data_IF_694359814575
#
_entry.id   IF_694359814575
#
_cell.length_a   1.000
_cell.length_b   1.000
_cell.length_c   1.000
_cell.angle_alpha   90.00
_cell.angle_beta   90.00
_cell.angle_gamma   90.00
#
_symmetry.space_group_name_H-M   'P 1'
#
loop_
_entity.id
_entity.type
_entity.pdbx_description
1 polymer ?
#
# COMPACT_ATOMS: atom_id res chain seq x y z
N UNK A 1 16.69 5.16 -14.10
CA UNK A 1 15.47 5.14 -14.32
C UNK A 1 14.33 6.36 -13.34
N UNK A 2 14.82 6.56 -12.42
CA UNK A 2 14.15 7.63 -11.43
C UNK A 2 14.12 8.75 -11.79
N UNK A 3 15.50 9.30 -12.77
CA UNK A 3 15.04 10.22 -13.20
C UNK A 3 14.66 11.03 -14.61
N UNK A 4 14.58 9.74 -15.14
CA UNK A 4 13.25 9.40 -16.28
C UNK A 4 11.95 9.56 -16.19
N UNK A 5 11.50 8.72 -14.88
CA UNK A 5 10.08 8.78 -14.45
C UNK A 5 9.43 9.98 -14.05
N UNK A 6 10.98 11.04 -13.54
CA UNK A 6 10.05 12.11 -12.99
C UNK A 6 9.86 13.33 -13.74
N UNK A 7 11.27 13.11 -15.10
CA UNK A 7 11.04 13.90 -16.32
C UNK A 7 9.82 13.66 -16.94
N UNK A 8 9.57 12.60 -17.10
CA UNK A 8 8.11 11.84 -17.85
C UNK A 8 7.00 12.62 -17.26
N UNK A 9 7.15 13.00 -16.02
CA UNK A 9 5.89 13.55 -14.87
C UNK A 9 5.54 12.57 -13.89
N UNK A 10 6.38 11.68 -13.50
CA UNK A 10 6.05 10.91 -11.86
C UNK A 10 5.89 12.14 -10.77
N UNK A 11 4.70 12.30 -9.68
CA UNK A 11 4.55 12.71 -8.88
C UNK A 11 5.05 11.86 -7.68
N UNK A 12 5.21 10.80 -7.62
CA UNK A 12 5.80 9.97 -6.79
C UNK A 12 6.16 8.88 -7.03
N UNK A 13 7.67 8.09 -6.55
CA UNK A 13 8.11 7.05 -6.81
C UNK A 13 8.00 5.78 -5.92
N UNK A 14 7.15 4.65 -6.88
CA UNK A 14 6.75 3.41 -5.98
C UNK A 14 8.19 2.47 -5.87
N UNK A 15 8.44 2.02 -5.19
CA UNK A 15 9.34 1.37 -5.08
C UNK A 15 9.21 0.17 -4.27
N UNK A 16 9.81 -1.19 -4.52
CA UNK A 16 9.36 -2.66 -4.05
C UNK A 16 10.62 -3.38 -4.67
N UNK A 17 10.90 -4.31 -3.42
CA UNK A 17 11.85 -5.36 -3.09
C UNK A 17 11.67 -6.36 -3.61
N UNK A 18 10.83 -6.75 -3.21
CA UNK A 18 10.02 -8.40 -3.25
C UNK A 18 8.79 -7.97 -4.24
N UNK A 19 8.31 -8.95 -5.28
CA UNK A 19 6.75 -8.83 -6.40
C UNK A 19 5.97 -9.40 -5.44
N UNK A 20 4.93 -8.80 -5.56
CA UNK A 20 3.67 -8.84 -4.60
C UNK A 20 2.83 -9.56 -5.51
N UNK A 21 3.30 -10.01 -6.68
CA UNK A 21 2.16 -10.75 -7.94
C UNK A 21 1.97 -12.19 -7.58
N UNK A 22 1.05 -12.26 -7.44
CA UNK A 22 -0.09 -13.96 -7.53
C UNK A 22 1.58 -14.79 -8.02
N UNK A 23 1.72 -15.92 -6.79
CA UNK A 23 2.79 -16.85 -7.49
C UNK A 23 4.32 -16.43 -7.44
N UNK A 24 4.38 -15.28 -6.56
CA UNK A 24 6.05 -14.78 -6.52
C UNK A 24 6.73 -16.05 -5.33
N UNK A 25 8.08 -15.59 -5.31
CA UNK A 25 8.80 -15.92 -4.58
C UNK A 25 8.80 -14.91 -3.14
N UNK A 26 8.70 -15.43 -1.66
CA UNK A 26 8.77 -14.62 -0.55
C UNK A 26 10.33 -14.77 -0.97
N UNK A 27 10.56 -13.49 -0.33
CA UNK A 27 12.34 -13.00 0.26
C UNK A 27 11.92 -12.64 1.64
N UNK A 28 13.18 -12.86 2.28
CA UNK A 28 13.30 -12.63 3.68
C UNK A 28 13.42 -10.53 3.75
N UNK A 29 12.90 -10.29 5.24
CA UNK A 29 12.90 -8.76 5.76
C UNK A 29 14.33 -8.14 5.20
N UNK A 30 15.52 -9.03 5.42
CA UNK A 30 17.00 -8.55 5.15
C UNK A 30 16.88 -8.27 3.87
N UNK A 31 16.49 -9.59 2.99
CA UNK A 31 17.08 -9.16 1.44
C UNK A 31 16.46 -8.21 1.10
N UNK A 32 14.69 -7.71 1.38
CA UNK A 32 14.21 -6.83 0.80
C UNK A 32 14.60 -5.33 0.99
N UNK A 33 15.16 -5.47 2.62
CA UNK A 33 15.68 -3.85 3.13
C UNK A 33 16.97 -3.76 2.49
N UNK A 34 17.75 -4.49 2.26
CA UNK A 34 19.22 -4.67 1.17
C UNK A 34 18.82 -4.09 -0.37
N UNK A 35 17.58 -4.74 -0.86
CA UNK A 35 17.38 -3.83 -2.46
C UNK A 35 16.50 -2.49 -2.04
N UNK A 36 15.76 -2.29 -0.81
CA UNK A 36 15.00 -1.04 -1.45
C UNK A 36 15.46 0.39 -0.63
N UNK A 37 16.42 0.00 0.62
CA UNK A 37 17.03 1.36 1.32
C UNK A 37 18.39 1.75 0.26
N UNK A 38 19.41 1.49 -0.24
CA UNK A 38 19.81 2.02 -1.03
C UNK A 38 19.33 2.67 -2.22
N UNK A 39 18.31 2.43 -2.48
CA UNK A 39 17.81 3.09 -3.53
C UNK A 39 16.56 4.44 -3.03
N UNK A 40 16.09 3.84 -1.78
CA UNK A 40 15.64 5.26 -1.28
C UNK A 40 16.31 6.30 -1.07
N UNK A 41 17.68 5.91 -0.38
CA UNK A 41 18.42 6.65 0.17
C UNK A 41 19.07 7.61 -1.18
N UNK A 42 19.32 6.85 -2.62
CA UNK A 42 19.81 7.34 -3.70
C UNK A 42 19.21 8.84 -4.32
N UNK A 43 17.47 8.85 -4.02
CA UNK A 43 17.16 9.02 -4.94
C UNK A 43 16.49 10.32 -3.80
N UNK A 44 16.36 9.71 -2.83
CA UNK A 44 16.13 11.22 -1.89
C UNK A 44 17.64 11.89 -1.75
N UNK A 45 18.58 11.75 -1.75
CA UNK A 45 19.76 12.46 -2.08
C UNK A 45 20.04 13.40 -3.54
N UNK A 46 18.94 12.52 -4.23
CA UNK A 46 19.23 13.50 -5.51
C UNK A 46 18.48 14.14 -6.18
N UNK A 47 16.68 13.68 -5.57
CA UNK A 47 15.73 14.12 -5.81
C UNK A 47 14.68 14.58 -4.83
N UNK A 48 13.87 15.90 -5.40
CA UNK A 48 12.92 16.02 -4.26
C UNK A 48 11.41 15.56 -5.27
N UNK A 49 11.28 14.49 -4.67
CA UNK A 49 9.78 13.73 -4.98
C UNK A 49 9.66 12.64 -3.52
N UNK A 50 8.57 12.31 -3.87
CA UNK A 50 7.49 11.71 -2.80
C UNK A 50 7.94 10.38 -3.18
N UNK A 51 8.78 9.45 -2.38
CA UNK A 51 8.67 7.76 -2.48
C UNK A 51 7.75 7.30 -1.70
N UNK A 52 7.05 6.36 -2.09
CA UNK A 52 6.29 5.10 -1.89
C UNK A 52 7.01 3.96 -1.51
N UNK A 53 7.03 3.53 -0.76
CA UNK A 53 7.25 1.86 -0.67
C UNK A 53 6.53 1.25 -0.12
N UNK A 54 6.68 0.29 -1.39
CA UNK A 54 5.64 -1.00 -1.75
C UNK A 54 6.01 -2.22 -0.60
N UNK A 55 5.36 -2.66 0.38
CA UNK A 55 5.98 -3.93 1.40
C UNK A 55 4.74 -3.95 2.28
N UNK A 56 4.51 -4.81 2.50
CA UNK A 56 3.54 -5.38 3.67
C UNK A 56 4.37 -5.36 5.14
N UNK A 57 5.65 -5.52 4.78
CA UNK A 57 6.54 -6.25 5.87
C UNK A 57 6.73 -4.93 7.00
N UNK A 58 6.49 -5.33 8.35
CA UNK A 58 6.98 -4.20 9.14
C UNK A 58 8.67 -3.86 9.43
N UNK A 59 9.68 -5.02 9.21
CA UNK A 59 11.43 -4.41 9.58
C UNK A 59 11.29 -3.97 8.22
N UNK A 60 10.83 -3.85 6.94
CA UNK A 60 11.00 -3.23 5.83
C UNK A 60 10.53 -1.78 5.82
N UNK A 61 9.20 -1.68 6.07
CA UNK A 61 8.31 -0.88 6.37
C UNK A 61 9.78 0.26 7.39
N UNK A 62 9.96 -0.09 8.28
CA UNK A 62 10.72 0.52 9.30
C UNK A 62 11.83 0.82 8.80
N UNK A 63 12.62 0.19 7.88
CA UNK A 63 13.65 0.34 7.32
C UNK A 63 13.58 1.35 6.39
N UNK A 64 12.57 1.75 5.72
CA UNK A 64 12.50 1.86 4.67
C UNK A 64 11.81 3.76 4.71
N UNK A 65 11.25 3.97 6.07
CA UNK A 65 10.84 5.33 6.68
C UNK A 65 12.33 6.06 7.11
N UNK A 66 13.10 5.25 7.76
CA UNK A 66 14.37 5.67 8.65
C UNK A 66 15.07 6.15 7.00
N UNK A 67 14.96 5.29 5.97
CA UNK A 67 15.93 5.71 4.97
C UNK A 67 15.02 7.33 4.03
N UNK A 68 13.99 7.61 4.16
CA UNK A 68 13.31 8.41 3.78
C UNK A 68 11.71 8.08 2.97
N UNK A 69 11.40 7.27 2.82
CA UNK A 69 10.41 6.58 2.32
C UNK A 69 9.17 7.69 3.06
N UNK A 70 8.07 8.07 1.96
CA UNK A 70 6.80 9.12 2.59
C UNK A 70 6.13 8.54 2.84
N UNK A 71 5.56 7.25 1.92
CA UNK A 71 4.58 6.48 2.01
C UNK A 71 5.02 4.93 2.09
N UNK A 72 3.94 4.53 2.74
CA UNK A 72 3.94 2.84 2.75
C UNK A 72 2.57 2.41 1.74
N UNK A 73 2.97 1.56 0.89
CA UNK A 73 2.16 1.25 0.12
C UNK A 73 1.89 -0.51 0.56
N UNK A 74 0.87 -0.50 1.03
CA UNK A 74 0.49 -2.22 2.43
C UNK A 74 -0.51 -2.76 1.36
N UNK A 75 -0.27 -3.78 0.50
CA UNK A 75 -1.16 -4.82 -0.18
C UNK A 75 -2.02 -5.45 0.77
N UNK A 76 -1.60 -5.62 1.79
CA UNK A 76 -2.72 -6.61 2.79
C UNK A 76 -3.63 -5.07 3.99
N UNK A 77 -3.54 -3.89 3.81
CA UNK A 77 -4.22 -3.51 4.24
C UNK A 77 -4.64 -3.31 5.94
N UNK A 78 -2.80 -3.38 6.86
CA UNK A 78 -2.84 -3.58 8.07
C UNK A 78 -3.01 -4.81 8.31
N UNK A 79 -3.26 -5.48 8.01
CA UNK A 79 -4.03 -7.26 8.07
C UNK A 79 -2.65 -8.05 8.46
N UNK A 80 -1.34 -7.74 7.88
CA UNK A 80 -0.85 -9.05 7.56
C UNK A 80 0.13 -8.81 9.10
N UNK A 81 0.64 -7.18 9.36
CA UNK A 81 1.29 -7.07 10.41
C UNK A 81 0.59 -6.39 11.95
N UNK A 82 0.30 -6.61 13.02
CA UNK A 82 0.06 -5.84 13.79
C UNK A 82 0.38 -4.43 14.34
N UNK A 83 1.93 -4.82 13.62
CA UNK A 83 2.79 -3.74 14.03
C UNK A 83 3.27 -3.03 13.40
N UNK A 84 2.49 -3.03 11.98
CA UNK A 84 2.42 -2.11 11.02
C UNK A 84 2.13 -0.57 11.47
N UNK A 85 0.53 -0.83 11.88
CA UNK A 85 -0.34 0.12 12.08
C UNK A 85 0.02 1.07 12.72
N UNK A 86 1.10 0.72 14.36
CA UNK A 86 1.58 1.38 15.23
C UNK A 86 2.58 2.42 14.66
N UNK A 87 3.55 1.35 14.04
CA UNK A 87 4.20 2.31 13.09
C UNK A 87 4.08 3.37 12.54
N UNK A 88 3.33 3.27 11.36
CA UNK A 88 3.14 4.30 10.34
C UNK A 88 2.35 6.12 11.09
N UNK A 89 1.54 5.14 12.26
CA UNK A 89 0.63 6.35 13.40
C UNK A 89 1.81 7.01 14.18
N UNK A 90 2.98 6.62 14.33
CA UNK A 90 3.85 6.95 15.36
C UNK A 90 4.84 7.99 14.59
N UNK A 91 5.40 7.69 13.63
CA UNK A 91 5.81 8.27 12.60
C UNK A 91 5.17 9.34 11.87
N UNK A 92 4.23 9.33 11.42
CA UNK A 92 3.14 10.30 10.50
C UNK A 92 3.48 10.07 9.41
N UNK A 93 3.51 8.83 9.27
CA UNK A 93 4.09 8.57 7.14
C UNK A 93 2.92 8.39 6.94
N UNK A 94 2.17 8.57 5.25
CA UNK A 94 1.19 8.59 4.49
C UNK A 94 0.96 6.94 4.75
N UNK A 95 0.06 6.17 3.87
CA UNK A 95 -0.21 4.76 3.98
C UNK A 95 -1.11 4.32 2.28
N UNK A 96 -0.71 3.88 1.90
CA UNK A 96 -1.77 3.49 0.25
C UNK A 96 -2.32 1.95 0.79
N UNK A 97 -3.57 1.87 1.42
CA UNK A 97 -4.18 0.60 1.86
C UNK A 97 -5.21 -0.22 0.94
N UNK A 98 -4.48 -1.72 0.85
CA UNK A 98 -5.19 -2.13 -0.48
C UNK A 98 -6.11 -2.79 -0.30
N UNK A 99 -7.21 -3.42 -0.80
CA UNK A 99 -8.00 -4.11 -0.57
C UNK A 99 -7.46 -5.64 -0.94
N UNK A 100 -7.41 -6.93 -0.19
CA UNK A 100 -6.86 -8.03 -0.69
C UNK A 100 -7.52 -8.83 0.28
N UNK A 101 -7.70 -10.12 -0.22
CA UNK A 101 -7.90 -11.63 0.26
C UNK A 101 -6.84 -12.78 -0.12
N UNK A 102 -7.02 -13.89 0.34
CA UNK A 102 -6.18 -14.86 0.07
C UNK A 102 -7.13 -16.03 -0.52
N UNK A 103 -8.19 -15.41 -0.42
CA UNK A 103 -9.64 -16.18 -1.70
C UNK A 103 -9.99 -15.25 -2.61
N UNK A 104 -10.76 -16.09 -3.35
CA UNK A 104 -12.25 -15.25 -3.76
C UNK A 104 -12.88 -15.20 -3.69
N UNK A 105 -14.07 -16.35 -2.33
CA UNK A 105 -14.93 -16.22 -1.98
C UNK A 105 -15.68 -14.97 -0.94
N UNK A 106 -16.74 -14.31 -1.65
CA UNK A 106 -17.66 -13.39 -1.28
C UNK A 106 -19.06 -14.34 -1.11
N UNK A 107 -19.91 -13.57 -0.13
CA UNK A 107 -21.65 -13.97 -0.47
C UNK A 107 -21.98 -12.60 -1.43
N UNK A 108 -21.73 -11.51 -1.24
CA UNK A 108 -21.97 -10.34 -1.86
C UNK A 108 -20.85 -9.46 -1.88
N UNK A 109 -20.52 -9.70 -3.68
CA UNK A 109 -19.13 -8.97 -3.44
C UNK A 109 -19.03 -7.54 -2.88
N UNK A 110 -19.50 -6.58 -3.24
CA UNK A 110 -19.69 -5.37 -2.98
C UNK A 110 -19.76 -5.10 -1.47
N UNK A 111 -21.00 -5.44 -1.13
CA UNK A 111 -21.23 -5.72 0.91
C UNK A 111 -19.60 -6.13 1.52
N UNK A 112 -19.19 -6.97 0.94
CA UNK A 112 -17.96 -7.97 1.65
C UNK A 112 -16.79 -7.21 1.56
N UNK A 113 -16.94 -6.27 -0.01
CA UNK A 113 -15.47 -5.57 -0.03
C UNK A 113 -15.75 -4.07 0.95
N UNK A 114 -16.76 -3.21 1.02
CA UNK A 114 -16.81 -2.25 1.91
C UNK A 114 -16.77 -2.75 3.08
N UNK A 115 -17.06 -3.23 3.45
CA UNK A 115 -16.82 -4.51 5.01
C UNK A 115 -15.25 -4.50 5.55
N UNK A 116 -14.49 -5.23 4.38
CA UNK A 116 -13.02 -5.31 4.14
C UNK A 116 -12.29 -3.65 4.79
N UNK A 117 -12.79 -2.82 3.62
CA UNK A 117 -12.41 -1.56 3.50
C UNK A 117 -12.33 -1.17 4.84
N UNK A 118 -13.64 -1.24 5.54
CA UNK A 118 -14.50 -0.49 6.96
C UNK A 118 -13.24 -1.16 8.55
N UNK A 119 -12.71 -2.67 7.98
CA UNK A 119 -12.21 -3.50 9.05
C UNK A 119 -10.46 -2.80 8.94
N UNK A 120 -10.01 -2.30 7.59
CA UNK A 120 -8.98 -1.82 7.72
C UNK A 120 -8.87 -0.60 8.14
N UNK A 121 -9.80 0.29 8.02
CA UNK A 121 -10.02 1.71 8.70
C UNK A 121 -10.24 1.93 9.98
N UNK A 122 -10.79 1.03 10.48
CA UNK A 122 -10.97 0.49 11.90
C UNK A 122 -9.80 0.20 12.53
N UNK A 123 -8.92 -0.69 12.07
CA UNK A 123 -7.33 -0.88 12.40
C UNK A 123 -6.58 0.68 12.09
N UNK A 124 -6.47 1.06 11.07
CA UNK A 124 -5.67 2.24 10.96
C UNK A 124 -6.16 3.60 12.22
N UNK A 125 -7.52 3.87 12.31
CA UNK A 125 -8.25 4.84 13.68
C UNK A 125 -7.81 4.29 14.96
N UNK A 126 -7.85 3.16 14.83
CA UNK A 126 -7.71 2.38 16.49
C UNK A 126 -5.70 2.42 16.66
N UNK A 127 -4.72 2.56 15.80
CA UNK A 127 -3.99 2.85 16.16
C UNK A 127 -3.17 4.36 16.33
N UNK A 128 -4.17 4.91 15.59
CA UNK A 128 -4.43 6.52 15.13
C UNK A 128 -3.69 7.30 14.07
N UNK A 129 -3.65 6.57 13.15
CA UNK A 129 -3.75 7.37 12.20
C UNK A 129 -4.32 7.95 11.82
N UNK A 130 -4.15 9.22 11.07
CA UNK A 130 -5.31 9.85 10.30
C UNK A 130 -5.74 10.07 9.53
N UNK A 131 -6.73 10.75 8.77
CA UNK A 131 -7.56 10.52 7.95
C UNK A 131 -6.76 10.98 6.66
N UNK A 132 -6.03 12.08 6.67
CA UNK A 132 -5.09 12.39 5.76
C UNK A 132 -3.95 11.92 5.26
N UNK A 133 -3.60 10.99 5.79
CA UNK A 133 -2.26 10.15 5.79
C UNK A 133 -3.04 8.49 4.67
N UNK A 134 -4.27 8.70 4.68
CA UNK A 134 -4.74 6.98 4.38
C UNK A 134 -5.59 7.76 2.89
N UNK A 135 -4.54 6.70 1.79
CA UNK A 135 -5.26 6.48 0.20
C UNK A 135 -5.75 4.91 0.57
N UNK A 136 -6.32 4.77 -0.45
CA UNK A 136 -7.34 3.61 -0.90
C UNK A 136 -7.07 2.73 -1.65
N UNK A 137 -6.91 1.72 -1.84
CA UNK A 137 -6.93 0.90 -3.47
C UNK A 137 -7.71 -0.71 -3.40
N UNK A 138 -8.49 -0.49 -4.81
CA UNK A 138 -9.56 -1.32 -4.63
C UNK A 138 -9.05 -2.68 -4.80
N UNK A 139 -7.66 -2.89 -5.20
CA UNK A 139 -6.68 -4.14 -5.76
C UNK A 139 -7.13 -4.87 -6.33
N UNK A 140 -6.98 -4.21 -7.83
CA UNK A 140 -7.67 -5.13 -8.97
C UNK A 140 -6.46 -5.92 -9.19
N UNK A 141 -6.83 -6.92 -9.75
CA UNK A 141 -6.27 -7.94 -9.38
C UNK A 141 -5.45 -9.30 -8.53
N UNK A 142 -5.85 -8.23 -7.25
CA UNK A 142 -5.99 -9.53 -6.11
C UNK A 142 -6.86 -9.74 -5.38
N UNK A 143 -7.46 -11.05 -4.64
CA UNK A 143 -7.87 -11.50 -4.08
C UNK A 143 -9.36 -11.46 -5.03
N UNK A 144 -9.34 -11.54 -6.32
CA UNK A 144 -10.98 -11.69 -7.19
C UNK A 144 -10.39 -12.04 -8.02
N UNK A 145 -11.61 -12.51 -8.52
CA UNK A 145 -11.84 -13.28 -9.87
C UNK A 145 -12.32 -12.17 -11.05
N UNK A 146 -12.25 -12.61 -12.47
CA UNK A 146 -12.06 -11.71 -13.83
C UNK A 146 -13.39 -10.54 -13.46
N UNK A 147 -14.67 -11.39 -13.25
CA UNK A 147 -15.87 -10.42 -12.60
C UNK A 147 -15.64 -9.83 -11.53
N UNK A 148 -15.30 -10.36 -10.54
CA UNK A 148 -15.33 -9.46 -8.88
C UNK A 148 -14.36 -8.23 -9.20
N UNK A 149 -13.00 -8.20 -10.80
CA UNK A 149 -12.26 -7.08 -11.02
C UNK A 149 -12.96 -6.45 -11.62
N UNK A 150 -13.68 -6.85 -12.38
CA UNK A 150 -14.85 -5.70 -13.55
C UNK A 150 -15.90 -5.23 -12.48
N UNK A 151 -16.38 -6.00 -11.66
CA UNK A 151 -17.24 -5.49 -10.98
C UNK A 151 -16.66 -4.39 -10.06
N UNK A 152 -15.44 -4.24 -9.56
CA UNK A 152 -15.24 -3.31 -8.62
C UNK A 152 -14.49 -2.13 -9.21
N UNK A 153 -14.21 -2.40 -10.61
CA UNK A 153 -13.79 -0.88 -11.92
C UNK A 153 -15.23 -0.36 -12.13
N UNK A 154 -16.34 -1.10 -12.54
CA UNK A 154 -17.60 -0.69 -12.47
C UNK A 154 -18.28 0.35 -11.44
N UNK A 155 -18.04 0.06 -9.96
CA UNK A 155 -18.57 0.58 -8.69
C UNK A 155 -17.70 1.14 -7.97
N UNK A 156 -16.38 2.20 -8.60
CA UNK A 156 -15.60 2.84 -7.92
C UNK A 156 -16.39 3.84 -6.66
N UNK A 157 -17.50 3.99 -7.39
CA UNK A 157 -18.38 5.06 -6.67
C UNK A 157 -18.64 4.54 -5.16
N UNK A 158 -18.65 3.67 -5.11
CA UNK A 158 -18.65 3.38 -3.57
C UNK A 158 -17.56 3.48 -2.72
N UNK A 159 -16.20 3.97 -2.97
CA UNK A 159 -14.90 5.05 -2.20
C UNK A 159 -15.17 6.12 -2.02
N UNK A 160 -16.50 6.82 -2.33
CA UNK A 160 -16.87 7.96 -1.54
C UNK A 160 -18.01 8.39 -0.46
N UNK A 161 -17.82 7.02 -0.11
CA UNK A 161 -18.59 6.59 1.26
C UNK A 161 -17.45 7.29 2.43
N UNK A 162 -16.08 6.96 2.05
CA UNK A 162 -14.84 7.34 3.03
C UNK A 162 -14.26 8.45 2.66
N UNK A 163 -14.73 9.10 1.67
CA UNK A 163 -14.00 10.62 1.38
C UNK A 163 -12.33 10.75 0.83
N UNK A 164 -12.24 9.59 1.23
CA UNK A 164 -10.49 9.13 1.15
C UNK A 164 -9.99 9.45 -0.50
N UNK A 165 -9.04 9.65 -1.06
CA UNK A 165 -7.81 9.69 -2.01
C UNK A 165 -7.78 7.77 -2.22
N UNK A 166 -8.15 7.78 -3.96
CA UNK A 166 -8.14 6.03 -4.26
C UNK A 166 -7.17 6.16 -5.34
N UNK A 167 -6.10 5.37 -5.34
CA UNK A 167 -5.11 5.08 -6.03
C UNK A 167 -5.90 3.91 -6.90
N UNK A 168 -5.27 3.87 -8.11
CA UNK A 168 -6.05 2.94 -9.38
C UNK A 168 -4.87 2.79 -10.13
#
# INVERSE_FOLDING_TARGET
>A
QAERMINEGAAILDIGGESTRPGHKKITDQEEIERVVPVIEAIKKNFDIAISLDTYKYEVSKAGIAAGADMINDIWGLKWDERLAPLLAKEDVACCLMHNRDNHEYKDFIEDFCSDIEETLAIAKKAGIKEERIVLDPGVGFGKNFEQNLSIMKHMDVFSRWGLPVLL
#
